data_IF_205955604459
#
_entry.id   IF_205955604459
#
_cell.length_a   1.000
_cell.length_b   1.000
_cell.length_c   1.000
_cell.angle_alpha   90.00
_cell.angle_beta   90.00
_cell.angle_gamma   90.00
#
_symmetry.space_group_name_H-M   'P 1'
#
loop_
_entity.id
_entity.type
_entity.pdbx_description
1 polymer ?
#
# COMPACT_ATOMS: atom_id res chain seq x y z
N UNK A 1 -0.23 -14.17 -12.97
CA UNK A 1 -0.17 -13.09 -13.88
C UNK A 1 1.00 -12.55 -14.29
N UNK A 2 0.43 -11.67 -15.19
CA UNK A 2 1.87 -11.03 -16.58
C UNK A 2 2.21 -9.65 -15.58
N UNK A 3 2.94 -9.80 -15.35
CA UNK A 3 3.74 -8.36 -14.51
C UNK A 3 4.50 -6.97 -15.71
N UNK A 4 3.65 -6.13 -15.64
CA UNK A 4 3.72 -5.03 -16.76
C UNK A 4 5.33 -4.41 -16.97
N UNK A 5 5.63 -4.71 -17.83
CA UNK A 5 7.06 -4.52 -18.35
C UNK A 5 7.49 -3.21 -17.56
N UNK A 6 6.58 -2.15 -16.89
CA UNK A 6 7.36 -0.93 -16.40
C UNK A 6 7.45 -1.05 -14.61
N UNK A 7 6.87 -2.18 -14.62
CA UNK A 7 6.39 -2.58 -13.44
C UNK A 7 7.29 -2.19 -11.83
N UNK A 8 8.77 -2.67 -12.15
CA UNK A 8 9.74 -2.65 -11.15
C UNK A 8 10.10 -0.45 -11.63
N UNK A 9 10.44 -0.18 -12.67
CA UNK A 9 10.73 1.57 -12.38
C UNK A 9 9.37 2.02 -12.02
N UNK A 10 8.21 1.84 -12.19
CA UNK A 10 7.19 2.42 -11.60
C UNK A 10 7.23 1.99 -10.01
N UNK A 11 7.57 1.06 -10.00
CA UNK A 11 7.80 0.66 -8.18
C UNK A 11 9.22 1.68 -7.77
N UNK A 12 10.03 2.06 -8.65
CA UNK A 12 11.15 2.62 -7.77
C UNK A 12 10.75 4.35 -8.13
N UNK A 13 9.84 4.46 -8.69
CA UNK A 13 9.27 5.81 -9.28
C UNK A 13 8.34 6.15 -7.61
N UNK A 14 7.24 5.02 -7.46
CA UNK A 14 6.38 5.31 -6.59
C UNK A 14 7.76 5.52 -5.11
N UNK A 15 8.21 4.62 -4.99
CA UNK A 15 9.58 4.69 -3.63
C UNK A 15 10.06 6.34 -3.64
N UNK A 16 10.54 6.98 -4.73
CA UNK A 16 10.82 8.18 -4.77
C UNK A 16 10.18 9.58 -4.17
N UNK A 17 7.87 9.04 -4.52
CA UNK A 17 7.75 10.25 -4.80
C UNK A 17 7.40 10.40 -2.96
N UNK A 18 7.27 11.73 -2.97
CA UNK A 18 6.72 12.22 -1.14
C UNK A 18 5.42 11.65 -0.90
N UNK A 19 5.49 11.09 -0.11
CA UNK A 19 4.01 10.27 1.00
C UNK A 19 3.42 11.61 2.13
N UNK A 20 2.23 10.96 1.86
CA UNK A 20 1.65 11.41 2.80
C UNK A 20 1.48 13.37 3.13
N UNK A 21 1.82 13.41 1.92
CA UNK A 21 1.17 15.09 1.57
C UNK A 21 0.08 15.08 1.33
N UNK A 22 -0.43 16.44 1.59
CA UNK A 22 -1.90 16.95 1.35
C UNK A 22 -2.25 16.90 0.11
N UNK A 23 -3.68 16.40 -0.51
CA UNK A 23 -4.25 16.21 -1.65
C UNK A 23 -5.50 16.71 -1.75
N UNK A 24 -5.44 17.60 -2.14
CA UNK A 24 -6.95 18.77 -2.11
C UNK A 24 -7.77 18.78 -3.26
N UNK A 25 -7.29 17.30 -4.25
CA UNK A 25 -8.06 17.74 -6.00
C UNK A 25 -8.02 15.97 -6.00
N UNK A 26 -7.55 15.43 -5.50
CA UNK A 26 -7.80 13.66 -6.20
C UNK A 26 -8.89 13.83 -4.83
N UNK A 27 -7.89 12.94 -3.48
CA UNK A 27 -8.09 12.33 -2.64
C UNK A 27 -9.25 13.17 -1.31
N UNK A 28 -8.77 14.40 -1.03
CA UNK A 28 -9.33 15.61 -0.38
C UNK A 28 -8.67 15.08 0.83
N UNK A 29 -7.31 14.74 1.14
CA UNK A 29 -6.91 14.22 2.13
C UNK A 29 -6.31 15.19 2.30
N UNK A 30 -6.30 15.57 3.76
CA UNK A 30 -5.41 17.23 4.64
C UNK A 30 -4.06 16.77 4.72
N UNK A 31 -3.15 15.52 4.81
CA UNK A 31 -1.89 15.04 4.96
C UNK A 31 -2.47 14.93 6.86
N UNK A 32 -1.20 14.47 6.93
CA UNK A 32 -0.73 13.82 8.47
C UNK A 32 -1.20 15.17 9.83
N UNK A 33 -1.70 14.88 10.82
CA UNK A 33 -1.81 15.84 11.74
C UNK A 33 -0.43 16.15 12.50
N UNK A 34 0.04 15.04 12.81
CA UNK A 34 1.81 15.23 13.33
C UNK A 34 2.63 14.90 12.52
N UNK A 35 3.19 15.99 11.73
CA UNK A 35 4.66 15.64 10.68
C UNK A 35 5.17 14.67 11.35
N UNK A 36 5.21 14.47 12.74
CA UNK A 36 7.27 13.63 13.00
C UNK A 36 6.23 12.26 12.78
N UNK A 37 5.39 11.77 12.32
CA UNK A 37 5.58 10.25 12.23
C UNK A 37 5.53 10.49 10.08
N UNK A 38 5.30 11.33 9.56
CA UNK A 38 5.82 11.20 8.14
C UNK A 38 6.92 9.93 7.55
N UNK A 39 8.00 10.69 8.37
CA UNK A 39 9.10 9.17 8.56
C UNK A 39 8.79 8.28 8.11
N UNK A 40 7.99 7.88 9.52
CA UNK A 40 8.27 6.17 9.68
C UNK A 40 7.14 5.53 8.92
N UNK A 41 5.59 6.38 8.79
CA UNK A 41 4.84 6.03 7.47
C UNK A 41 5.41 5.69 6.17
N UNK A 42 6.02 6.97 5.75
CA UNK A 42 6.71 6.78 4.26
C UNK A 42 7.99 5.74 4.24
N UNK A 43 8.36 4.92 5.59
CA UNK A 43 9.57 3.97 5.19
C UNK A 43 8.52 2.57 5.43
N UNK A 44 7.45 2.30 6.03
CA UNK A 44 6.78 1.45 6.23
C UNK A 44 5.81 0.85 4.88
N UNK A 45 5.53 2.27 4.12
CA UNK A 45 4.31 1.67 2.79
C UNK A 45 5.64 1.65 1.48
N UNK A 46 7.45 2.30 1.65
CA UNK A 46 8.04 1.92 0.62
C UNK A 46 8.53 0.53 0.80
N UNK A 47 8.64 -0.10 2.28
CA UNK A 47 9.03 -1.78 2.82
C UNK A 47 7.84 -1.97 1.95
N UNK A 48 6.15 -1.77 1.79
CA UNK A 48 5.63 -2.45 1.01
C UNK A 48 6.04 -2.64 -0.74
N UNK A 49 6.33 -1.22 -1.54
CA UNK A 49 6.79 -1.64 -2.40
C UNK A 49 8.13 -1.98 -2.48
N UNK A 50 9.01 -2.75 -1.78
CA UNK A 50 10.22 -3.21 -1.93
C UNK A 50 9.69 -4.71 -1.72
N UNK A 51 8.37 -5.04 -0.79
CA UNK A 51 8.12 -6.39 -1.09
C UNK A 51 7.20 -7.10 -2.55
N UNK A 52 6.71 -5.67 -3.04
CA UNK A 52 6.17 -6.07 -4.43
C UNK A 52 6.96 -6.04 -5.43
N UNK A 53 8.07 -5.82 -4.96
CA UNK A 53 9.34 -5.41 -5.65
C UNK A 53 9.89 -6.97 -6.06
N UNK A 54 10.16 -7.67 -4.74
CA UNK A 54 10.55 -9.07 -4.59
C UNK A 54 9.83 -9.81 -5.39
N UNK A 55 8.13 -9.81 -5.31
CA UNK A 55 7.69 -10.78 -5.60
C UNK A 55 7.43 -10.13 -7.60
N UNK A 56 7.28 -8.85 -7.90
CA UNK A 56 7.81 -9.17 -9.48
C UNK A 56 8.85 -9.88 -10.20
N UNK A 57 9.82 -9.56 -9.46
CA UNK A 57 11.33 -10.66 -10.21
C UNK A 57 11.37 -11.68 -9.71
N UNK A 58 10.02 -12.30 -8.64
CA UNK A 58 10.34 -14.20 -8.78
C UNK A 58 10.50 -14.54 -10.28
N UNK A 59 10.62 -16.05 -10.58
CA UNK A 59 10.40 -16.40 -11.42
C UNK A 59 8.98 -17.10 -11.55
N UNK A 60 8.49 -16.96 -10.51
CA UNK A 60 6.91 -16.95 -11.02
C UNK A 60 5.93 -16.61 -9.64
N UNK A 61 5.58 -14.93 -10.34
CA UNK A 61 4.71 -13.93 -9.80
C UNK A 61 3.16 -14.80 -9.63
N UNK A 62 2.92 -14.63 -8.45
CA UNK A 62 1.30 -14.80 -8.40
C UNK A 62 0.42 -13.69 -7.91
N UNK A 63 -1.39 -13.65 -7.38
CA UNK A 63 -1.51 -12.72 -7.10
C UNK A 63 -1.50 -12.58 -5.68
N UNK A 64 -1.69 -14.16 -5.16
CA UNK A 64 -1.58 -14.57 -3.85
C UNK A 64 -0.01 -14.36 -3.04
N UNK A 65 0.89 -13.97 -3.97
CA UNK A 65 1.82 -13.94 -3.12
C UNK A 65 1.84 -12.37 -3.34
N UNK A 66 0.92 -11.18 -3.76
CA UNK A 66 0.96 -9.78 -3.59
C UNK A 66 0.35 -10.03 -2.86
N UNK A 67 -1.36 -10.50 -2.54
CA UNK A 67 -2.11 -10.24 -1.63
C UNK A 67 -1.34 -11.42 0.21
N UNK A 68 -0.56 -11.25 0.13
CA UNK A 68 0.10 -12.20 0.79
C UNK A 68 1.21 -10.93 1.65
N UNK A 69 1.54 -10.18 0.46
CA UNK A 69 2.87 -9.23 0.81
C UNK A 69 1.95 -7.79 1.44
N UNK A 70 0.64 -7.71 0.76
CA UNK A 70 -0.06 -6.56 1.31
C UNK A 70 -0.78 -6.53 2.55
N UNK A 71 -1.34 -8.35 3.14
CA UNK A 71 -1.45 -8.43 4.14
C UNK A 71 0.21 -8.50 5.40
N UNK A 72 1.00 -8.89 4.91
CA UNK A 72 2.50 -8.42 5.61
C UNK A 72 2.58 -6.75 6.15
N UNK A 73 2.48 -6.13 4.87
CA UNK A 73 2.30 -4.88 4.60
C UNK A 73 1.63 -3.82 5.56
N UNK A 74 0.25 -4.42 5.72
CA UNK A 74 -0.84 -3.59 6.50
C UNK A 74 -0.40 -3.83 8.21
N UNK A 75 0.16 -5.06 8.39
CA UNK A 75 0.24 -5.11 9.71
C UNK A 75 1.20 -4.24 10.40
N UNK A 76 2.17 -3.63 9.46
CA UNK A 76 3.32 -3.08 10.21
C UNK A 76 2.34 -1.32 10.80
N UNK A 77 1.57 -1.05 10.17
CA UNK A 77 0.31 0.39 10.21
C UNK A 77 -0.19 -0.23 11.52
N UNK A 78 -0.99 -1.37 12.10
CA UNK A 78 -1.55 -1.87 12.86
C UNK A 78 -1.53 -0.94 14.18
N UNK A 79 -0.12 -1.15 14.69
CA UNK A 79 0.04 -0.32 16.05
C UNK A 79 0.01 0.62 15.90
N UNK A 80 -0.19 1.64 14.91
CA UNK A 80 0.31 2.93 15.04
C UNK A 80 -1.23 3.78 15.21
N UNK A 81 -2.20 3.17 15.30
CA UNK A 81 -3.65 4.04 15.69
C UNK A 81 -3.65 5.63 14.93
N UNK A 82 -3.84 5.12 13.78
CA UNK A 82 -3.86 5.79 12.46
C UNK A 82 -5.52 5.64 12.53
N UNK A 83 -5.94 7.38 12.10
CA UNK A 83 -7.24 7.95 11.83
C UNK A 83 -7.70 7.61 10.89
N UNK A 84 -9.26 8.15 10.07
CA UNK A 84 -9.31 7.30 9.44
C UNK A 84 -9.14 7.76 8.08
N UNK A 85 -8.97 8.84 8.02
CA UNK A 85 -8.10 9.38 6.63
C UNK A 85 -6.69 8.90 6.29
N UNK A 86 -5.90 8.74 7.26
CA UNK A 86 -4.60 8.13 7.37
C UNK A 86 -4.67 6.47 6.76
N UNK A 87 -5.95 6.00 7.25
CA UNK A 87 -5.74 4.69 6.70
C UNK A 87 -6.57 4.79 5.34
N UNK A 88 -7.20 5.48 4.69
CA UNK A 88 -7.80 5.76 3.62
C UNK A 88 -6.63 5.94 2.86
N UNK A 89 -5.71 7.02 3.26
CA UNK A 89 -4.26 6.95 2.45
C UNK A 89 -3.43 5.79 2.74
N UNK A 90 -3.10 5.47 3.42
CA UNK A 90 -2.19 3.92 3.35
C UNK A 90 -3.25 3.12 2.40
N UNK A 91 -4.23 2.98 2.33
CA UNK A 91 -4.97 1.72 1.44
C UNK A 91 -4.92 2.40 -0.07
N UNK A 92 -4.85 4.04 -0.39
CA UNK A 92 -4.56 4.20 -1.68
C UNK A 92 -3.48 3.96 -2.22
N UNK A 93 -2.26 3.75 -1.43
CA UNK A 93 -0.89 3.98 -2.17
C UNK A 93 -0.61 2.39 -1.90
N UNK A 94 -1.44 1.30 -1.64
CA UNK A 94 -1.63 -0.27 -1.87
C UNK A 94 -2.63 -0.57 -2.87
N UNK A 95 -3.54 0.57 -3.42
CA UNK A 95 -3.74 0.33 -4.28
C UNK A 95 -2.94 0.89 -5.44
N UNK A 96 -2.04 1.92 -5.50
CA UNK A 96 -1.43 2.56 -6.44
C UNK A 96 -0.38 1.54 -6.61
N UNK A 97 0.12 0.80 -5.76
CA UNK A 97 1.17 -0.48 -5.90
C UNK A 97 0.46 -2.01 -6.83
N UNK A 98 -0.26 -1.96 -6.29
CA UNK A 98 -1.33 -3.22 -7.08
C UNK A 98 -1.71 -2.49 -8.94
N UNK A 99 -1.97 -1.51 -9.02
CA UNK A 99 -2.44 -0.90 -10.21
C UNK A 99 -0.83 -1.27 -10.68
N UNK A 100 0.38 -0.72 -10.37
CA UNK A 100 1.71 -0.66 -10.94
C UNK A 100 2.14 -2.25 -11.35
N UNK A 101 1.38 -3.41 -10.30
CA UNK A 101 1.88 -4.48 -10.69
C UNK A 101 0.91 -5.52 -11.40
N UNK A 102 -0.41 -4.76 -11.73
CA UNK A 102 -1.54 -5.27 -12.45
C UNK A 102 -2.26 -6.10 -11.94
N UNK A 103 -2.08 -6.05 -10.66
CA UNK A 103 -3.03 -6.40 -9.66
C UNK A 103 -4.76 -6.37 -9.25
N UNK A 104 -5.39 -7.39 -9.85
CA UNK A 104 -6.98 -6.52 -9.76
C UNK A 104 -7.65 -6.63 -8.62
N UNK A 105 -7.09 -7.41 -7.49
CA UNK A 105 -7.52 -7.85 -6.26
C UNK A 105 -6.41 -7.67 -5.43
N UNK A 106 -6.77 -7.01 -3.74
CA UNK A 106 -6.17 -6.84 -2.61
C UNK A 106 -6.89 -8.89 -2.08
N UNK A 107 -7.27 -9.53 -2.19
CA UNK A 107 -8.08 -10.51 -1.21
C UNK A 107 -9.38 -10.36 -0.79
N UNK A 108 -9.41 -8.76 -0.53
CA UNK A 108 -10.01 -8.35 0.58
C UNK A 108 -9.04 -7.95 1.62
N UNK A 109 -8.01 -7.64 1.68
CA UNK A 109 -6.74 -7.88 2.86
C UNK A 109 -7.41 -5.99 3.20
N UNK A 110 -7.50 -4.82 2.02
CA UNK A 110 -7.35 -3.47 2.02
C UNK A 110 -8.82 -3.69 3.01
N UNK A 111 -10.04 -4.17 2.76
CA UNK A 111 -11.50 -3.88 3.09
C UNK A 111 -10.88 -4.13 4.46
N UNK A 112 -10.55 -5.92 5.03
CA UNK A 112 -10.45 -6.36 6.08
C UNK A 112 -9.76 -5.79 7.30
N UNK A 113 -8.28 -4.66 6.46
CA UNK A 113 -8.00 -3.92 7.55
C UNK A 113 -8.22 -2.20 8.09
N UNK A 114 -8.60 -1.85 6.73
CA UNK A 114 -9.86 -0.66 7.09
C UNK A 114 -10.90 -0.49 8.17
N UNK A 115 -11.82 -1.51 7.78
CA UNK A 115 -13.05 -1.69 8.88
C UNK A 115 -12.81 -2.44 10.19
N UNK A 116 -12.06 -3.46 9.59
CA UNK A 116 -11.62 -4.85 10.99
C UNK A 116 -12.37 -5.46 10.41
N UNK A 117 -11.31 -6.79 10.63
CA UNK A 117 -12.55 -8.39 10.21
C UNK A 117 -14.06 -8.13 11.39
N UNK A 118 -14.82 -7.80 10.34
CA UNK A 118 -16.26 -8.34 11.10
C UNK A 118 -16.36 -10.22 10.63
N UNK A 119 -16.66 -11.39 10.89
CA UNK A 119 -16.79 -12.57 10.46
C UNK A 119 -17.67 -12.46 10.93
N UNK A 120 -18.73 -11.73 11.30
CA UNK A 120 -20.52 -11.57 11.38
C UNK A 120 -21.19 -11.04 10.20
N UNK A 121 -20.20 -10.18 9.19
CA UNK A 121 -20.99 -9.28 8.17
C UNK A 121 -20.85 -10.76 7.30
#
# INVERSE_FOLDING_TARGET
MTIPDKAISNLELFQAKSKFDQDTVGMFYPGLADPAFKPTLTKLINQAADDFTEVAKDNRPTEEKFQEKISIGLSRFTPLSLDTEDRERVCSYFEELMDIVGLESSGGHLNAWMYGFDPTK
#
